data_IF_212010241587
#
_entry.id   IF_212010241587
#
_cell.length_a   1.000
_cell.length_b   1.000
_cell.length_c   1.000
_cell.angle_alpha   90.00
_cell.angle_beta   90.00
_cell.angle_gamma   90.00
#
_symmetry.space_group_name_H-M   'P 1'
#
loop_
_entity.id
_entity.type
_entity.pdbx_description
1 polymer ?
#
# COMPACT_ATOMS: atom_id res chain seq x y z
N UNK A 1 3.92 31.63 25.76
CA UNK A 1 3.85 30.38 25.54
C UNK A 1 2.79 29.75 24.69
N UNK A 2 3.42 29.66 23.24
CA UNK A 2 2.51 28.66 22.37
C UNK A 2 2.37 27.46 23.11
N UNK A 3 0.81 27.16 22.92
CA UNK A 3 0.92 26.05 23.39
C UNK A 3 0.47 24.99 21.92
N UNK A 4 1.19 24.29 22.25
CA UNK A 4 1.62 23.58 21.04
C UNK A 4 0.09 22.62 20.02
N UNK A 5 0.19 23.00 19.08
CA UNK A 5 -1.00 22.21 18.00
C UNK A 5 -0.71 20.89 18.64
N UNK A 6 -2.21 20.55 19.06
CA UNK A 6 -2.04 18.70 19.18
C UNK A 6 -1.18 17.99 17.87
N UNK A 7 0.09 17.45 18.80
CA UNK A 7 0.52 16.47 17.71
C UNK A 7 -0.03 15.11 17.75
N UNK A 8 -0.27 14.82 16.84
CA UNK A 8 -0.50 13.90 15.98
C UNK A 8 0.74 13.51 14.88
N UNK A 9 1.56 13.33 15.04
CA UNK A 9 2.79 12.86 14.70
C UNK A 9 2.84 11.53 13.41
N UNK A 10 2.05 11.07 12.36
CA UNK A 10 2.73 10.54 11.33
C UNK A 10 3.49 10.64 10.61
N UNK A 11 3.72 9.57 10.34
CA UNK A 11 5.40 9.43 9.72
C UNK A 11 5.21 8.69 8.65
N UNK A 12 5.32 9.36 7.45
CA UNK A 12 5.20 9.05 6.02
C UNK A 12 6.31 8.27 5.53
N UNK A 13 6.34 7.53 5.11
CA UNK A 13 7.76 6.59 4.44
C UNK A 13 7.79 6.72 3.05
N UNK A 14 8.75 7.22 2.13
CA UNK A 14 8.98 7.73 0.96
C UNK A 14 10.09 7.26 0.77
N UNK A 15 10.33 6.39 -0.45
CA UNK A 15 11.41 5.54 -1.19
C UNK A 15 11.70 5.81 -2.73
N UNK A 16 12.79 5.63 -3.25
CA UNK A 16 12.89 5.57 -4.60
C UNK A 16 12.52 4.68 -5.29
N UNK A 17 11.47 5.16 -6.02
CA UNK A 17 10.61 4.14 -6.85
C UNK A 17 10.98 3.03 -8.26
N UNK A 18 12.42 3.64 -8.66
CA UNK A 18 13.61 2.25 -8.73
C UNK A 18 13.60 1.16 -7.68
N UNK A 19 14.22 1.49 -7.12
CA UNK A 19 14.50 0.94 -5.34
C UNK A 19 13.33 -0.58 -5.11
N UNK A 20 12.21 0.11 -5.14
CA UNK A 20 11.34 -0.80 -4.93
C UNK A 20 10.60 -1.77 -6.20
N UNK A 21 10.90 -1.06 -7.51
CA UNK A 21 10.27 -1.10 -8.55
C UNK A 21 11.51 -2.95 -9.20
N UNK A 22 12.48 -2.83 -8.88
CA UNK A 22 13.93 -3.54 -8.98
C UNK A 22 13.96 -4.34 -8.09
N UNK A 23 14.40 -4.19 -6.38
CA UNK A 23 15.20 -4.32 -5.38
C UNK A 23 16.52 -4.89 -5.57
N UNK A 24 16.96 -4.19 -6.50
CA UNK A 24 18.33 -4.42 -6.88
C UNK A 24 19.24 -3.97 -5.45
N UNK A 25 20.07 -4.47 -5.37
CA UNK A 25 21.23 -4.47 -4.67
C UNK A 25 20.79 -5.12 -3.02
N UNK A 26 22.38 -5.02 -2.51
CA UNK A 26 22.57 -5.76 -0.93
C UNK A 26 21.71 -5.72 -0.25
N UNK A 27 21.08 -4.43 0.12
CA UNK A 27 20.09 -4.14 1.58
C UNK A 27 18.41 -5.26 0.79
N UNK A 28 18.57 -5.21 -0.53
CA UNK A 28 17.03 -5.73 -0.42
C UNK A 28 17.21 -7.43 -1.01
N UNK A 29 18.27 -7.94 -0.53
CA UNK A 29 18.69 -9.04 -1.01
C UNK A 29 17.19 -10.21 -0.13
N UNK A 30 16.60 -9.65 0.92
CA UNK A 30 15.41 -10.54 1.67
C UNK A 30 14.59 -10.43 1.37
N UNK A 31 14.15 -9.07 0.50
CA UNK A 31 12.64 -8.75 -0.05
C UNK A 31 12.99 -9.44 -1.21
N UNK A 32 13.98 -9.34 -1.76
CA UNK A 32 14.23 -10.16 -3.59
C UNK A 32 13.61 -11.90 -3.12
N UNK A 33 14.67 -11.97 -2.04
CA UNK A 33 14.32 -13.82 -1.40
C UNK A 33 12.89 -13.93 -1.81
N UNK A 34 12.47 -13.04 -0.62
CA UNK A 34 10.83 -13.54 -0.70
C UNK A 34 9.86 -13.21 -1.95
N UNK A 35 10.57 -12.43 -2.95
CA UNK A 35 9.88 -12.38 -4.23
C UNK A 35 10.00 -13.56 -4.90
N UNK A 36 11.04 -13.79 -5.15
CA UNK A 36 11.40 -15.45 -5.67
C UNK A 36 11.32 -16.68 -4.80
N UNK A 37 10.80 -16.85 -3.83
CA UNK A 37 9.92 -17.40 -3.06
C UNK A 37 8.50 -18.07 -3.44
N UNK A 38 7.99 -16.53 -3.54
CA UNK A 38 6.63 -16.28 -4.22
C UNK A 38 6.40 -16.82 -5.27
N UNK A 39 7.05 -16.43 -6.34
CA UNK A 39 7.10 -16.81 -7.91
C UNK A 39 7.31 -18.48 -7.76
N UNK A 40 8.37 -18.88 -7.44
CA UNK A 40 8.54 -20.43 -7.18
C UNK A 40 7.57 -21.09 -6.63
N UNK A 41 6.78 -20.72 -5.80
CA UNK A 41 5.95 -21.69 -5.34
C UNK A 41 4.69 -21.47 -5.59
N UNK A 42 4.12 -20.28 -6.35
CA UNK A 42 2.85 -20.40 -7.07
C UNK A 42 3.81 -19.63 -8.69
N UNK A 43 3.99 -20.60 -9.28
CA UNK A 43 4.13 -20.74 -10.99
C UNK A 43 2.88 -19.94 -11.58
N UNK A 44 1.75 -20.53 -11.22
CA UNK A 44 0.61 -19.99 -11.89
C UNK A 44 0.34 -18.17 -11.29
N UNK A 45 1.08 -17.76 -10.82
CA UNK A 45 0.63 -16.19 -10.50
C UNK A 45 0.61 -15.72 -12.04
N UNK A 46 -0.35 -14.57 -11.19
CA UNK A 46 -0.84 -13.52 -12.59
C UNK A 46 -1.16 -12.67 -11.88
N UNK A 47 -0.38 -11.31 -12.37
CA UNK A 47 -0.26 -9.79 -12.26
C UNK A 47 -1.26 -8.78 -13.26
N UNK A 48 -2.40 -7.92 -12.70
CA UNK A 48 -3.26 -7.33 -13.14
C UNK A 48 -3.49 -5.93 -12.80
N UNK A 49 -3.60 -5.04 -14.04
CA UNK A 49 -4.19 -3.83 -12.94
C UNK A 49 -5.53 -4.12 -13.21
N UNK A 50 -6.14 -3.44 -12.06
CA UNK A 50 -7.44 -3.35 -11.42
C UNK A 50 -8.23 -2.54 -12.53
N UNK A 51 -9.28 -2.75 -13.11
CA UNK A 51 -10.08 -2.53 -13.79
C UNK A 51 -11.82 -2.72 -13.74
N UNK A 52 -12.50 -1.96 -14.34
CA UNK A 52 -13.64 -2.41 -14.12
C UNK A 52 -14.42 -3.98 -14.46
N UNK A 53 -13.84 -4.40 -14.96
CA UNK A 53 -13.97 -5.83 -15.02
C UNK A 53 -13.82 -7.02 -14.08
N UNK A 54 -12.54 -6.82 -13.49
CA UNK A 54 -11.81 -7.46 -12.26
C UNK A 54 -12.72 -6.85 -11.00
N UNK A 55 -12.54 -5.55 -10.33
CA UNK A 55 -12.82 -5.19 -9.59
C UNK A 55 -14.03 -5.50 -8.54
N UNK A 56 -15.10 -6.26 -9.13
CA UNK A 56 -16.20 -7.19 -8.33
C UNK A 56 -15.60 -8.03 -7.32
N UNK A 57 -14.18 -8.56 -8.17
CA UNK A 57 -13.52 -9.65 -7.30
C UNK A 57 -12.34 -9.45 -6.45
N UNK A 58 -11.64 -8.19 -6.28
CA UNK A 58 -10.93 -7.70 -5.73
C UNK A 58 -11.76 -7.08 -4.23
N UNK A 59 -13.46 -6.55 -4.62
CA UNK A 59 -14.40 -6.20 -3.57
C UNK A 59 -14.82 -6.96 -2.78
N UNK A 60 -14.60 -8.13 -3.51
CA UNK A 60 -14.85 -10.09 -2.82
C UNK A 60 -14.14 -10.46 -1.85
N UNK A 61 -12.88 -10.40 -2.81
CA UNK A 61 -11.79 -10.74 -1.57
C UNK A 61 -11.23 -9.79 -0.58
N UNK A 62 -11.73 -8.55 -0.86
CA UNK A 62 -11.44 -7.35 0.41
C UNK A 62 -12.64 -8.16 1.39
N UNK A 63 -13.84 -8.30 1.54
CA UNK A 63 -15.36 -8.76 2.23
C UNK A 63 -14.71 -10.00 2.92
N UNK A 64 -13.55 -11.04 2.40
CA UNK A 64 -13.47 -12.21 3.28
C UNK A 64 -12.16 -12.04 3.67
N UNK A 65 -10.88 -10.64 3.20
CA UNK A 65 -10.34 -10.85 4.03
C UNK A 65 -10.57 -9.59 5.41
N UNK A 66 -11.43 -9.14 5.40
CA UNK A 66 -12.10 -8.67 6.61
C UNK A 66 -12.52 -9.01 7.53
N UNK A 67 -13.41 -10.25 7.21
CA UNK A 67 -13.65 -11.46 7.83
C UNK A 67 -12.89 -12.23 8.57
N UNK A 68 -11.50 -12.82 7.97
CA UNK A 68 -10.50 -13.93 8.29
C UNK A 68 -9.62 -13.00 9.28
N UNK A 69 -9.52 -11.32 9.26
CA UNK A 69 -8.53 -10.85 9.90
C UNK A 69 -8.87 -9.91 10.83
N UNK A 70 -10.65 -9.73 11.24
CA UNK A 70 -10.98 -8.99 11.90
C UNK A 70 -10.20 -8.76 13.29
N UNK A 71 -10.26 -7.39 13.81
CA UNK A 71 -9.42 -6.93 14.65
C UNK A 71 -10.47 -5.91 15.61
N UNK A 72 -10.44 -6.20 16.87
CA UNK A 72 -11.69 -5.62 17.54
C UNK A 72 -10.93 -4.14 18.14
N UNK A 73 -10.86 -3.10 16.81
CA UNK A 73 -10.29 -1.81 16.91
C UNK A 73 -11.16 -0.66 16.21
N UNK A 74 -11.45 0.23 16.82
CA UNK A 74 -12.15 1.50 16.19
C UNK A 74 -11.38 1.98 14.85
N UNK A 75 -10.28 2.10 15.31
CA UNK A 75 -9.16 2.22 13.72
C UNK A 75 -8.94 1.51 12.79
N UNK A 76 -9.26 0.31 12.97
CA UNK A 76 -9.38 -0.68 12.12
C UNK A 76 -10.86 -0.86 11.37
N UNK A 77 -11.74 -0.44 12.02
CA UNK A 77 -12.88 -0.90 11.36
C UNK A 77 -12.80 0.98 10.30
N UNK A 78 -12.57 1.76 11.05
CA UNK A 78 -12.20 3.38 10.24
C UNK A 78 -11.39 2.80 8.77
N UNK A 79 -10.17 2.05 9.02
CA UNK A 79 -9.63 1.95 7.93
C UNK A 79 -10.42 1.32 6.92
N UNK A 80 -10.94 0.10 6.91
CA UNK A 80 -11.80 -0.91 6.71
C UNK A 80 -13.40 -0.18 5.69
N UNK A 81 -13.85 0.48 6.48
CA UNK A 81 -15.26 1.50 5.89
C UNK A 81 -14.18 2.41 4.45
N UNK A 82 -13.21 2.58 5.03
CA UNK A 82 -12.15 3.70 3.94
C UNK A 82 -11.64 2.88 2.69
N UNK A 83 -11.44 1.61 2.86
CA UNK A 83 -11.58 0.67 1.54
C UNK A 83 -12.68 0.36 1.32
N UNK A 84 -13.58 -0.24 1.81
CA UNK A 84 -15.22 -0.01 1.25
C UNK A 84 -15.53 0.82 0.60
N UNK A 85 -15.65 2.43 0.69
CA UNK A 85 -15.67 3.91 0.00
C UNK A 85 -14.58 3.45 -1.23
N UNK A 86 -13.20 3.45 -1.07
CA UNK A 86 -12.57 3.45 -1.77
C UNK A 86 -12.59 2.29 -2.94
N UNK A 87 -13.18 1.48 -3.11
CA UNK A 87 -13.50 -0.06 -3.98
C UNK A 87 -15.14 0.63 -4.39
N UNK A 88 -16.11 0.89 -3.72
CA UNK A 88 -16.92 1.53 -4.33
C UNK A 88 -17.08 2.68 -5.39
N UNK A 89 -16.25 3.67 -5.28
CA UNK A 89 -16.04 4.78 -5.74
C UNK A 89 -14.88 4.48 -7.16
N UNK A 90 -14.61 3.70 -7.33
CA UNK A 90 -12.60 3.33 -7.70
C UNK A 90 -12.80 4.05 -9.04
N UNK A 91 -14.21 4.14 -9.72
CA UNK A 91 -13.73 4.52 -11.55
C UNK A 91 -13.61 5.95 -11.09
N UNK A 92 -14.20 6.86 -10.15
CA UNK A 92 -14.61 8.20 -10.22
C UNK A 92 -13.86 8.60 -9.40
N UNK A 93 -12.65 8.12 -8.66
CA UNK A 93 -11.27 9.04 -7.89
C UNK A 93 -9.72 8.56 -8.88
N UNK A 94 -9.85 8.39 -10.38
CA UNK A 94 -9.32 8.16 -10.82
C UNK A 94 -7.34 7.42 -10.33
N UNK A 95 -7.85 6.68 -9.31
CA UNK A 95 -7.26 5.89 -8.66
C UNK A 95 -6.29 4.58 -9.97
N UNK A 96 -5.35 4.23 -9.20
CA UNK A 96 -4.69 3.24 -10.31
C UNK A 96 -4.58 2.01 -9.36
N UNK A 97 -5.26 0.69 -9.82
CA UNK A 97 -4.47 -0.42 -8.86
C UNK A 97 -3.75 -1.37 -9.45
N UNK A 98 -3.28 -2.25 -8.60
CA UNK A 98 -2.73 -3.82 -9.26
C UNK A 98 -3.43 -4.87 -8.30
N UNK A 99 -3.67 -6.16 -8.55
CA UNK A 99 -3.86 -6.71 -8.20
C UNK A 99 -2.98 -8.61 -8.42
N UNK A 100 -2.78 -9.22 -7.35
CA UNK A 100 -2.14 -10.64 -7.88
C UNK A 100 -3.18 -11.75 -7.52
N UNK A 101 -3.03 -12.74 -8.65
CA UNK A 101 -3.88 -13.75 -8.69
C UNK A 101 -3.07 -15.17 -8.64
N UNK A 102 -3.30 -16.12 -7.52
CA UNK A 102 -2.80 -17.60 -7.43
C UNK A 102 -4.05 -18.57 -7.27
N UNK A 103 -3.36 -19.26 -8.38
CA UNK A 103 -4.62 -20.52 -8.97
C UNK A 103 -6.27 -19.92 -9.09
N UNK A 104 -6.49 -18.84 -10.01
CA UNK A 104 -7.13 -18.21 -10.52
C UNK A 104 -8.21 -17.22 -9.26
N UNK A 105 -7.51 -17.22 -7.97
CA UNK A 105 -8.20 -16.49 -7.12
C UNK A 105 -7.44 -15.01 -6.90
N UNK A 106 -7.78 -13.69 -6.36
CA UNK A 106 -7.09 -12.80 -5.88
C UNK A 106 -6.48 -13.28 -4.51
N UNK A 107 -5.21 -12.95 -4.39
CA UNK A 107 -4.51 -12.86 -3.19
C UNK A 107 -4.17 -11.52 -2.19
N UNK A 108 -3.65 -10.60 -3.07
CA UNK A 108 -3.35 -9.65 -2.85
C UNK A 108 -3.74 -8.79 -3.84
N UNK A 109 -4.11 -7.03 -3.24
CA UNK A 109 -4.08 -5.89 -4.03
C UNK A 109 -3.38 -4.20 -3.78
N UNK A 110 -3.12 -3.66 -4.47
CA UNK A 110 -2.80 -2.54 -3.85
C UNK A 110 -3.27 -1.60 -4.89
N UNK A 111 -3.75 -0.17 -4.13
CA UNK A 111 -4.63 1.00 -5.02
C UNK A 111 -3.57 2.22 -4.28
N UNK A 112 -3.51 2.66 -5.13
CA UNK A 112 -2.54 4.52 -5.03
C UNK A 112 -2.79 5.36 -6.48
N UNK A 113 -2.51 6.84 -5.80
CA UNK A 113 -2.73 7.65 -7.36
C UNK A 113 -1.44 8.08 -7.66
N UNK A 114 -1.03 8.93 -8.47
CA UNK A 114 0.37 9.46 -8.74
C UNK A 114 -0.14 11.51 -8.64
N UNK A 115 0.93 11.69 -7.88
CA UNK A 115 0.88 13.61 -7.29
C UNK A 115 1.81 13.59 -7.91
N UNK A 116 1.91 14.84 -9.09
CA UNK A 116 3.42 14.90 -9.31
C UNK A 116 4.44 14.00 -9.96
N UNK A 117 5.74 13.61 -8.95
CA UNK A 117 6.59 12.87 -9.12
C UNK A 117 6.67 11.60 -8.30
N UNK A 118 5.29 11.70 -7.51
CA UNK A 118 5.09 10.55 -6.28
C UNK A 118 4.22 9.67 -6.35
N UNK A 119 4.26 8.26 -6.43
CA UNK A 119 2.88 7.21 -6.66
C UNK A 119 2.84 7.57 -4.59
N UNK A 120 1.41 7.81 -4.62
CA UNK A 120 1.21 7.73 -3.15
C UNK A 120 0.35 6.22 -3.11
N UNK A 121 0.48 5.01 -2.67
CA UNK A 121 0.19 3.89 -1.95
C UNK A 121 -0.89 4.23 -0.87
N UNK A 122 -2.22 4.25 -1.26
CA UNK A 122 -3.07 4.41 0.35
C UNK A 122 -3.66 2.80 0.48
N UNK A 123 -3.77 2.05 -0.07
CA UNK A 123 -4.35 0.38 0.20
C UNK A 123 -3.20 -0.73 -0.71
N UNK A 124 -2.66 -1.89 0.18
CA UNK A 124 -1.67 -2.34 0.32
C UNK A 124 -2.45 -3.71 1.21
N UNK A 125 -3.61 -4.66 0.64
CA UNK A 125 -3.76 -5.88 1.28
C UNK A 125 -3.03 -6.93 0.93
N UNK A 126 -3.11 -8.52 1.56
CA UNK A 126 -2.97 -9.37 1.39
C UNK A 126 -2.89 -10.42 1.91
N UNK A 127 -3.52 -11.99 1.64
CA UNK A 127 -3.23 -13.23 2.19
C UNK A 127 -2.22 -13.42 2.45
N UNK A 128 -1.90 -13.47 3.96
CA UNK A 128 -0.88 -13.94 4.75
C UNK A 128 -0.14 -15.31 4.97
N UNK A 129 -1.13 -15.86 4.55
CA UNK A 129 -0.43 -17.21 4.23
C UNK A 129 -0.08 -17.77 2.78
N UNK A 130 -0.23 -17.02 2.49
CA UNK A 130 0.71 -17.15 0.56
C UNK A 130 2.11 -16.37 1.33
N UNK A 131 2.83 -17.28 0.91
CA UNK A 131 4.27 -16.83 1.02
C UNK A 131 5.02 -16.01 0.31
N UNK A 132 5.37 -14.77 0.61
CA UNK A 132 6.16 -13.83 0.03
C UNK A 132 5.22 -12.60 -0.93
N UNK A 133 3.92 -12.85 -0.62
CA UNK A 133 2.89 -12.19 -1.27
C UNK A 133 2.83 -10.29 -1.32
N UNK A 134 2.93 -9.91 0.16
CA UNK A 134 3.43 -9.01 0.43
C UNK A 134 4.42 -8.14 -0.26
N UNK A 135 5.98 -9.18 -0.12
CA UNK A 135 7.10 -8.14 -1.42
C UNK A 135 6.41 -8.63 -2.64
N UNK A 136 5.67 -9.34 -3.30
CA UNK A 136 5.56 -9.46 -4.52
C UNK A 136 4.91 -8.64 -5.28
N UNK A 137 3.46 -8.28 -4.48
CA UNK A 137 2.74 -6.85 -4.76
C UNK A 137 3.50 -5.63 -4.93
N UNK A 138 3.72 -5.36 -4.03
CA UNK A 138 4.64 -4.31 -3.39
C UNK A 138 5.66 -4.09 -4.57
N UNK A 139 6.00 -5.12 -4.68
CA UNK A 139 6.94 -5.34 -6.10
C UNK A 139 6.86 -4.62 -7.54
N UNK A 140 6.18 -5.67 -7.95
CA UNK A 140 4.69 -5.54 -9.24
C UNK A 140 3.87 -4.40 -9.47
N UNK A 141 3.70 -4.22 -8.12
CA UNK A 141 3.02 -2.82 -8.35
C UNK A 141 3.69 -1.21 -8.53
N UNK A 142 4.69 -1.35 -7.47
CA UNK A 142 5.80 -0.26 -7.66
C UNK A 142 6.30 -0.24 -9.23
N UNK A 143 6.84 -1.23 -9.74
CA UNK A 143 7.34 -1.60 -11.07
C UNK A 143 6.14 -1.36 -12.59
N UNK A 144 4.90 -2.00 -12.12
CA UNK A 144 4.28 -1.57 -12.99
C UNK A 144 3.76 0.37 -13.46
N UNK A 145 3.71 0.70 -12.15
CA UNK A 145 3.32 2.10 -12.02
C UNK A 145 4.58 3.45 -12.28
N UNK A 146 6.16 2.88 -12.06
CA UNK A 146 6.81 3.05 -12.46
C UNK A 146 7.56 3.40 -13.94
N UNK A 147 6.92 2.27 -14.84
CA UNK A 147 6.84 1.93 -16.09
C UNK A 147 5.82 2.72 -16.87
N UNK A 148 4.25 2.89 -16.51
CA UNK A 148 3.19 3.62 -17.00
C UNK A 148 3.47 4.89 -16.87
N UNK A 149 3.68 5.44 -15.77
CA UNK A 149 4.28 6.81 -15.10
C UNK A 149 5.60 6.96 -15.12
N UNK A 150 6.45 7.28 -16.28
CA UNK A 150 8.01 7.55 -15.92
C UNK A 150 8.53 8.81 -15.09
N UNK A 151 7.38 9.56 -14.74
CA UNK A 151 7.94 10.59 -14.11
C UNK A 151 7.86 10.46 -12.50
N UNK A 152 7.63 9.13 -12.26
CA UNK A 152 7.50 8.86 -11.01
C UNK A 152 8.81 8.77 -9.99
N UNK A 153 9.47 9.43 -9.48
CA UNK A 153 10.85 9.07 -8.79
C UNK A 153 10.63 8.19 -7.03
N UNK A 154 9.93 9.00 -6.87
CA UNK A 154 8.93 8.46 -5.19
C UNK A 154 7.83 7.81 -5.13
N UNK A 155 7.59 6.93 -4.05
CA UNK A 155 6.96 5.75 -3.71
C UNK A 155 6.65 6.31 -2.29
N UNK A 156 4.98 6.72 -1.67
CA UNK A 156 4.82 7.21 -0.87
C UNK A 156 4.24 5.99 0.22
N UNK A 157 4.86 5.26 0.87
CA UNK A 157 3.70 4.51 1.46
C UNK A 157 3.08 4.41 3.06
N UNK A 158 2.57 5.75 3.04
CA UNK A 158 2.14 6.34 3.92
C UNK A 158 2.38 5.91 5.53
N UNK A 159 1.79 6.42 6.53
CA UNK A 159 2.34 6.31 7.84
C UNK A 159 1.84 4.46 8.60
N UNK A 160 2.48 4.17 9.69
CA UNK A 160 2.65 2.84 10.19
C UNK A 160 1.37 2.68 11.31
N UNK A 161 0.36 3.50 11.11
CA UNK A 161 -0.70 3.54 11.92
C UNK A 161 -0.28 3.58 13.21
N UNK A 162 0.88 3.63 13.88
CA UNK A 162 1.53 3.75 15.37
C UNK A 162 1.97 1.82 15.76
N UNK A 163 1.50 0.95 14.30
CA UNK A 163 1.96 -0.31 14.42
C UNK A 163 3.53 -0.65 14.85
N UNK A 164 3.78 -0.98 15.55
CA UNK A 164 5.02 -1.81 15.49
C UNK A 164 5.54 -2.61 14.23
N UNK A 165 5.27 -3.67 14.18
CA UNK A 165 5.01 -4.66 12.97
C UNK A 165 5.31 -3.55 11.73
N UNK A 166 4.50 -3.04 11.38
CA UNK A 166 4.17 -2.64 10.36
C UNK A 166 5.31 -1.08 10.11
N UNK A 167 5.94 -0.93 11.03
CA UNK A 167 6.61 -0.04 11.10
C UNK A 167 8.18 -0.39 10.90
N UNK A 168 8.55 -1.88 11.56
CA UNK A 168 9.58 -2.57 10.82
C UNK A 168 9.77 -3.40 9.69
N UNK A 169 8.12 -3.18 9.29
CA UNK A 169 8.33 -4.23 7.73
C UNK A 169 8.45 -2.70 6.51
N UNK A 170 8.05 -1.53 7.12
CA UNK A 170 8.46 -0.09 6.33
C UNK A 170 9.91 0.17 6.58
N UNK A 171 10.19 -0.05 7.52
CA UNK A 171 11.90 0.68 7.34
C UNK A 171 12.93 -0.63 6.84
N UNK A 172 12.56 -2.02 6.69
CA UNK A 172 12.93 -2.99 6.41
C UNK A 172 13.16 -2.84 4.69
N UNK A 173 12.20 -2.26 4.04
CA UNK A 173 12.41 -1.64 2.67
C UNK A 173 13.48 -0.54 2.49
N UNK A 174 13.90 0.25 3.61
CA UNK A 174 15.33 1.52 3.55
C UNK A 174 14.35 2.47 3.00
N UNK A 175 13.86 3.28 3.55
CA UNK A 175 12.91 4.02 2.96
C UNK A 175 14.45 5.24 2.65
N UNK A 176 13.99 6.48 1.74
CA UNK A 176 15.23 7.24 1.57
C UNK A 176 14.84 8.16 2.56
N UNK A 177 13.42 9.08 2.89
CA UNK A 177 13.17 9.52 4.08
C UNK A 177 11.89 9.28 4.75
N UNK A 178 11.44 9.65 5.88
CA UNK A 178 10.04 9.59 6.46
C UNK A 178 10.61 10.92 6.65
N UNK A 179 8.52 11.80 5.96
CA UNK A 179 8.30 12.45 5.95
C UNK A 179 7.65 12.69 7.18
N UNK A 180 7.35 13.81 7.90
CA UNK A 180 6.24 14.35 8.87
C UNK A 180 5.13 15.15 8.72
N UNK A 181 3.71 14.06 8.51
CA UNK A 181 2.72 14.74 8.45
C UNK A 181 1.84 15.62 9.65
N UNK A 182 1.60 16.96 9.38
CA UNK A 182 0.51 17.76 10.21
C UNK A 182 -0.58 17.87 10.06
N UNK A 183 -1.37 17.58 11.04
CA UNK A 183 -2.90 18.14 10.94
C UNK A 183 -2.61 19.86 11.33
N UNK A 184 -3.31 20.17 10.23
CA UNK A 184 -3.85 21.85 10.38
C UNK A 184 -5.08 22.07 10.87
N UNK A 185 -5.24 22.40 11.96
CA UNK A 185 -6.88 23.15 12.71
C UNK A 185 -6.41 24.35 12.09
N UNK A 186 -7.90 24.85 11.51
CA UNK A 186 -8.38 26.42 11.78
C UNK A 186 -9.20 26.47 13.03
N UNK A 187 -8.39 27.13 14.03
CA UNK A 187 -9.60 27.58 15.48
C UNK A 187 -9.95 28.86 14.58
N UNK A 188 -11.65 28.99 14.96
CA UNK A 188 -12.56 29.45 14.85
C UNK A 188 -12.32 30.45 15.86
N UNK A 189 -11.69 31.80 15.79
CA UNK A 189 -12.02 32.67 16.42
C UNK A 189 -13.24 33.02 16.65
N UNK A 190 -14.42 32.63 17.76
CA UNK A 190 -15.02 33.15 18.18
C UNK A 190 -15.20 34.83 18.50
N UNK A 191 -15.31 35.90 17.72
CA UNK A 191 -14.94 37.38 17.58
C UNK A 191 -16.16 37.90 18.55
#
# INVERSE_FOLDING_TARGET
>A
RSRGLGDVYKRQYLYNAVDLATLVGHRFNKKRNRVNKFKSTYPDYRYEMITSQNLPEITAFFETYKQEYQKDSLLFTYEESKVVQVLHEYEKLKFEGGALRVSGQIVAFSIGEVIGDTLIVHIEKARKEVAGVYEAINQFYSAQMAKKHPEVKYINREDDAGDAGLREAKLSYNPETILKKYNIALNEYTL
#
